data_IF_144123570466
#
_entry.id   IF_144123570466
#
_cell.length_a   1.000
_cell.length_b   1.000
_cell.length_c   1.000
_cell.angle_alpha   90.00
_cell.angle_beta   90.00
_cell.angle_gamma   90.00
#
_symmetry.space_group_name_H-M   'P 1'
#
loop_
_entity.id
_entity.type
_entity.pdbx_description
1 polymer ?
#
# COMPACT_ATOMS: atom_id res chain seq x y z
N UNK A 1 -63.47 60.72 46.52
CA UNK A 1 -63.51 59.36 45.49
C UNK A 1 -62.41 59.80 44.65
N UNK A 2 -61.44 58.74 44.58
CA UNK A 2 -60.44 58.53 43.16
C UNK A 2 -60.86 57.84 42.32
N UNK A 3 -60.67 57.46 40.96
CA UNK A 3 -61.20 56.19 39.51
C UNK A 3 -60.32 55.05 39.60
N UNK A 4 -60.57 53.84 39.73
CA UNK A 4 -60.24 52.76 39.06
C UNK A 4 -59.93 52.27 38.02
N UNK A 5 -58.48 51.88 37.82
CA UNK A 5 -58.83 51.00 36.59
C UNK A 5 -57.37 51.01 35.68
N UNK A 6 -56.31 49.58 35.09
CA UNK A 6 -55.88 49.08 34.58
C UNK A 6 -54.59 48.16 34.92
N UNK A 7 -54.31 47.70 35.82
CA UNK A 7 -53.71 46.31 36.31
C UNK A 7 -54.18 45.50 35.30
N UNK A 8 -53.48 44.94 33.98
CA UNK A 8 -53.88 43.60 33.16
C UNK A 8 -53.25 43.20 32.22
N UNK A 9 -52.01 43.95 31.95
CA UNK A 9 -50.83 43.91 30.98
C UNK A 9 -49.56 43.14 31.40
N UNK A 10 -49.13 43.38 33.04
CA UNK A 10 -48.16 42.24 33.35
C UNK A 10 -47.98 41.27 33.82
N UNK A 11 -49.48 40.77 34.20
CA UNK A 11 -49.15 39.19 34.30
C UNK A 11 -49.01 38.38 32.95
N UNK A 12 -49.31 38.77 31.77
CA UNK A 12 -49.03 37.88 30.96
C UNK A 12 -48.00 37.67 30.32
N UNK A 13 -47.08 38.49 30.46
CA UNK A 13 -45.19 37.95 30.03
C UNK A 13 -44.44 37.22 31.12
N UNK A 14 -44.93 37.29 32.13
CA UNK A 14 -44.34 36.40 33.33
C UNK A 14 -44.87 34.85 33.17
N UNK A 15 -46.04 34.63 32.51
CA UNK A 15 -46.33 33.58 32.51
C UNK A 15 -45.88 32.56 31.48
N UNK A 16 -45.57 33.35 30.40
CA UNK A 16 -45.23 33.08 29.06
C UNK A 16 -43.67 32.41 29.13
N UNK A 17 -42.99 32.97 29.93
CA UNK A 17 -41.58 32.47 30.08
C UNK A 17 -41.45 31.73 31.39
N UNK A 18 -42.23 31.38 32.24
CA UNK A 18 -42.36 30.39 32.90
C UNK A 18 -42.86 29.06 32.03
N UNK A 19 -43.40 29.04 31.06
CA UNK A 19 -44.32 28.05 30.66
C UNK A 19 -43.24 27.35 29.19
N UNK A 20 -41.89 28.47 28.93
CA UNK A 20 -41.26 27.78 28.49
C UNK A 20 -40.03 27.20 28.80
N UNK A 21 -39.95 27.59 29.89
CA UNK A 21 -38.89 26.99 30.77
C UNK A 21 -39.53 26.00 31.35
N UNK A 22 -40.81 25.52 31.62
CA UNK A 22 -41.65 24.20 31.98
C UNK A 22 -40.64 23.08 30.66
N UNK A 23 -41.42 23.54 29.68
CA UNK A 23 -40.95 22.59 28.43
C UNK A 23 -39.95 21.84 28.22
N UNK A 24 -38.79 22.55 28.47
CA UNK A 24 -37.51 22.47 28.42
C UNK A 24 -36.52 21.66 29.32
N UNK A 25 -37.42 21.58 30.33
CA UNK A 25 -37.49 21.22 31.68
C UNK A 25 -38.16 19.54 31.52
N UNK A 26 -39.04 19.57 30.85
CA UNK A 26 -40.09 18.60 30.56
C UNK A 26 -39.51 17.64 29.47
N UNK A 27 -38.50 17.96 28.43
CA UNK A 27 -37.71 17.67 27.40
C UNK A 27 -36.69 16.67 28.15
N UNK A 28 -35.95 17.35 29.11
CA UNK A 28 -35.20 16.57 29.72
C UNK A 28 -34.92 15.22 30.86
N UNK A 29 -36.07 15.37 31.55
CA UNK A 29 -36.70 14.79 32.43
C UNK A 29 -37.45 13.36 31.46
N UNK A 30 -38.03 13.87 30.26
CA UNK A 30 -38.47 12.76 29.17
C UNK A 30 -37.50 11.57 29.02
N UNK A 31 -36.19 12.06 28.85
CA UNK A 31 -34.65 11.39 28.00
C UNK A 31 -34.05 10.64 29.22
N UNK A 32 -34.48 10.48 30.63
CA UNK A 32 -33.95 10.01 31.97
C UNK A 32 -34.91 8.84 32.84
N UNK A 33 -36.11 8.51 31.94
CA UNK A 33 -36.72 7.90 32.71
C UNK A 33 -37.51 6.29 31.92
N UNK A 34 -36.37 6.09 30.94
CA UNK A 34 -36.91 4.67 30.80
C UNK A 34 -35.25 4.33 30.82
N UNK A 35 -34.90 3.76 31.79
CA UNK A 35 -33.85 3.00 32.72
C UNK A 35 -34.62 1.19 32.43
N UNK A 36 -33.94 0.39 31.72
CA UNK A 36 -34.97 -0.74 32.27
C UNK A 36 -33.91 -0.94 33.95
N UNK A 37 -34.35 -2.01 34.70
CA UNK A 37 -33.99 -2.14 35.70
C UNK A 37 -32.58 -2.75 35.62
N UNK A 38 -31.13 -2.06 36.43
CA UNK A 38 -30.24 -2.64 37.39
C UNK A 38 -29.13 -3.59 36.28
N UNK A 39 -28.51 -3.43 35.81
CA UNK A 39 -27.64 -3.96 35.21
C UNK A 39 -26.08 -3.25 35.96
N UNK A 40 -24.85 -3.70 36.42
CA UNK A 40 -23.99 -2.92 37.20
C UNK A 40 -23.92 -1.30 36.50
N UNK A 41 -23.23 -0.90 37.53
CA UNK A 41 -22.57 0.36 37.04
C UNK A 41 -21.59 -0.11 35.77
N UNK A 42 -21.93 1.38 34.86
CA UNK A 42 -20.88 1.11 33.51
C UNK A 42 -19.67 1.50 34.40
N UNK A 43 -18.35 0.72 34.25
CA UNK A 43 -16.76 1.10 34.54
C UNK A 43 -16.49 2.39 33.76
N UNK A 44 -16.10 3.32 34.73
CA UNK A 44 -15.12 4.20 34.13
C UNK A 44 -15.35 4.95 32.47
N UNK A 45 -15.97 5.98 32.35
CA UNK A 45 -15.21 6.62 30.85
C UNK A 45 -13.95 6.84 30.30
N UNK A 46 -13.31 6.41 31.39
CA UNK A 46 -11.98 5.68 30.74
C UNK A 46 -11.59 5.08 29.26
N UNK A 47 -11.96 5.49 28.42
CA UNK A 47 -11.29 5.02 26.82
C UNK A 47 -12.22 3.32 26.58
N UNK A 48 -13.63 3.97 26.43
CA UNK A 48 -14.26 3.55 25.47
C UNK A 48 -13.90 4.04 23.97
N UNK A 49 -12.76 3.08 23.35
CA UNK A 49 -12.43 3.48 21.92
C UNK A 49 -13.39 3.08 21.24
N UNK A 50 -14.34 3.92 20.99
CA UNK A 50 -15.69 3.49 19.66
C UNK A 50 -14.43 2.92 18.33
N UNK A 51 -14.82 1.83 17.51
CA UNK A 51 -14.58 1.40 16.81
C UNK A 51 -14.55 2.29 15.88
N UNK A 52 -13.90 2.27 13.96
CA UNK A 52 -13.87 2.79 13.24
C UNK A 52 -15.17 2.70 12.43
N UNK A 53 -15.59 2.11 12.92
CA UNK A 53 -17.65 2.15 12.75
C UNK A 53 -18.55 2.88 13.11
N UNK A 54 -17.99 3.24 14.62
CA UNK A 54 -18.65 3.90 15.15
C UNK A 54 -18.59 5.11 15.16
N UNK A 55 -17.30 5.66 14.37
CA UNK A 55 -16.86 7.47 13.98
C UNK A 55 -17.14 7.50 12.81
N UNK A 56 -17.73 7.13 11.96
CA UNK A 56 -17.90 6.98 10.48
C UNK A 56 -18.91 8.18 10.36
N UNK A 57 -18.87 9.30 10.40
CA UNK A 57 -19.69 10.47 10.14
C UNK A 57 -20.26 10.20 8.52
N UNK A 58 -21.29 9.80 8.29
CA UNK A 58 -22.64 9.80 7.22
C UNK A 58 -22.30 10.61 6.48
N UNK A 59 -22.16 12.39 6.82
CA UNK A 59 -22.02 13.50 6.15
C UNK A 59 -20.69 13.68 5.22
N UNK A 60 -19.74 13.17 6.39
CA UNK A 60 -18.27 13.04 5.28
C UNK A 60 -18.16 12.20 4.05
N UNK A 61 -18.03 11.03 4.40
CA UNK A 61 -18.27 9.86 3.21
C UNK A 61 -19.40 10.84 2.09
N UNK A 62 -20.65 10.68 2.14
CA UNK A 62 -21.10 11.45 1.31
C UNK A 62 -20.69 12.45 0.64
N UNK A 63 -19.65 13.67 1.35
CA UNK A 63 -19.29 14.35 0.71
C UNK A 63 -18.04 14.33 -0.46
N UNK A 64 -17.36 12.96 0.34
CA UNK A 64 -16.07 12.64 -0.52
C UNK A 64 -16.94 11.43 -2.01
N UNK A 65 -17.54 11.32 -1.54
CA UNK A 65 -18.22 10.62 -2.82
C UNK A 65 -18.92 11.15 -4.09
N UNK A 66 -19.48 12.57 -3.41
CA UNK A 66 -19.91 13.43 -4.58
C UNK A 66 -18.85 14.19 -5.08
N UNK A 67 -18.03 14.62 -4.31
CA UNK A 67 -16.61 15.24 -5.13
C UNK A 67 -15.92 14.07 -5.64
N UNK A 68 -15.62 12.69 -5.65
CA UNK A 68 -15.21 11.89 -6.59
C UNK A 68 -15.96 11.08 -7.93
N UNK A 69 -17.32 11.64 -7.31
CA UNK A 69 -17.84 11.35 -8.72
C UNK A 69 -18.30 12.47 -9.62
N UNK A 70 -17.86 14.25 -8.88
CA UNK A 70 -17.57 15.47 -9.48
C UNK A 70 -16.46 14.92 -10.88
N UNK A 71 -15.44 14.69 -10.20
CA UNK A 71 -13.99 14.38 -10.63
C UNK A 71 -14.09 13.69 -11.66
N UNK A 72 -14.67 12.06 -11.56
CA UNK A 72 -14.89 11.09 -12.26
C UNK A 72 -15.74 11.89 -13.83
N UNK A 73 -16.80 12.44 -13.08
CA UNK A 73 -17.43 12.99 -14.86
C UNK A 73 -16.53 13.61 -15.32
N UNK A 74 -15.89 14.92 -14.88
CA UNK A 74 -15.17 16.21 -15.33
C UNK A 74 -14.36 15.07 -16.35
N UNK A 75 -13.76 13.85 -15.19
CA UNK A 75 -12.15 13.53 -16.28
C UNK A 75 -12.84 12.66 -17.84
N UNK A 76 -14.79 12.27 -17.33
CA UNK A 76 -14.81 11.71 -18.81
C UNK A 76 -15.58 12.93 -20.08
N UNK A 77 -16.12 13.80 -19.69
CA UNK A 77 -16.49 14.93 -20.38
C UNK A 77 -15.40 15.98 -20.73
N UNK A 78 -14.45 16.39 -19.70
CA UNK A 78 -13.86 17.87 -20.44
C UNK A 78 -12.51 16.94 -21.19
N UNK A 79 -11.95 15.95 -21.23
CA UNK A 79 -10.62 15.64 -21.43
C UNK A 79 -11.52 14.83 -22.82
N UNK A 80 -11.31 15.76 -23.85
CA UNK A 80 -10.85 14.89 -25.57
C UNK A 80 -10.35 14.36 -25.68
N UNK A 81 -9.78 12.98 -24.70
CA UNK A 81 -8.62 11.95 -25.62
C UNK A 81 -9.53 10.76 -26.34
N UNK A 82 -9.59 10.21 -27.26
CA UNK A 82 -9.96 9.49 -28.57
C UNK A 82 -9.73 8.23 -27.59
N UNK A 83 -10.32 7.09 -27.78
CA UNK A 83 -10.67 5.87 -27.17
C UNK A 83 -8.93 5.05 -27.19
N UNK A 84 -8.70 5.42 -28.88
CA UNK A 84 -7.04 4.36 -28.85
C UNK A 84 -6.13 5.22 -28.52
N UNK A 85 -6.07 6.03 -28.18
CA UNK A 85 -4.80 6.95 -27.75
C UNK A 85 -5.13 6.55 -26.45
N UNK A 86 -5.58 6.09 -25.71
CA UNK A 86 -6.09 6.03 -23.92
C UNK A 86 -4.88 4.51 -24.17
N UNK A 87 -3.69 4.75 -23.58
CA UNK A 87 -2.89 3.54 -23.61
C UNK A 87 -3.09 2.92 -22.56
N UNK A 88 -3.37 1.08 -22.48
CA UNK A 88 -3.51 0.97 -21.22
C UNK A 88 -2.32 0.98 -20.13
N UNK A 89 -2.38 0.97 -18.82
CA UNK A 89 -1.84 1.15 -17.83
C UNK A 89 -0.53 -0.55 -17.74
N UNK A 90 0.53 -0.22 -17.72
CA UNK A 90 1.72 -1.56 -17.82
C UNK A 90 1.06 -2.71 -17.01
N UNK A 91 0.55 -3.77 -16.70
CA UNK A 91 0.12 -4.46 -15.60
C UNK A 91 1.21 -4.54 -14.89
N UNK A 92 2.49 -4.48 -15.32
CA UNK A 92 3.58 -4.99 -14.50
C UNK A 92 4.03 -3.00 -14.42
N UNK A 93 4.16 -2.88 -12.62
CA UNK A 93 4.97 -1.62 -12.30
C UNK A 93 6.58 -1.66 -12.46
N UNK A 94 7.20 -0.76 -13.43
CA UNK A 94 8.00 -0.84 -13.72
C UNK A 94 9.02 -0.36 -12.26
N UNK A 95 9.47 -1.13 -10.77
CA UNK A 95 10.21 -0.61 -10.15
C UNK A 95 11.46 -0.98 -9.84
N UNK A 96 12.39 0.11 -10.00
CA UNK A 96 13.51 0.40 -10.06
C UNK A 96 14.36 -0.37 -8.90
N UNK A 97 14.68 -1.43 -8.96
CA UNK A 97 15.57 -1.87 -7.98
C UNK A 97 16.91 -1.46 -7.94
N UNK A 98 17.17 -0.35 -7.32
CA UNK A 98 18.73 -0.13 -7.16
C UNK A 98 19.62 -0.99 -6.04
N UNK A 99 20.17 -1.99 -6.56
CA UNK A 99 20.95 -3.41 -6.51
C UNK A 99 20.88 -4.12 -6.90
N UNK A 100 21.59 -5.28 -6.56
CA UNK A 100 21.81 -6.37 -7.34
C UNK A 100 20.62 -7.41 -7.01
N UNK A 101 20.18 -8.00 -8.37
CA UNK A 101 19.11 -9.06 -8.07
C UNK A 101 19.34 -10.21 -7.12
N UNK A 102 20.22 -10.65 -6.96
CA UNK A 102 20.78 -11.34 -6.06
C UNK A 102 20.62 -11.35 -4.63
N UNK A 103 20.86 -9.81 -3.88
CA UNK A 103 20.69 -9.66 -2.88
C UNK A 103 19.20 -9.47 -1.95
N UNK A 104 18.10 -9.49 -2.77
CA UNK A 104 16.50 -9.34 -2.66
C UNK A 104 16.72 -10.72 -1.66
N UNK A 105 16.24 -10.03 -0.22
CA UNK A 105 15.82 -11.14 0.41
C UNK A 105 14.45 -12.09 -0.16
N UNK A 106 14.28 -13.17 0.44
CA UNK A 106 12.90 -13.82 -0.34
C UNK A 106 11.72 -13.16 -0.64
N UNK A 107 11.20 -12.56 0.71
CA UNK A 107 10.07 -11.71 0.64
C UNK A 107 9.76 -10.19 0.04
N UNK A 108 11.24 -9.62 -0.16
CA UNK A 108 11.72 -8.19 -1.07
C UNK A 108 11.17 -8.88 -2.42
N UNK A 109 11.02 -9.91 -2.80
CA UNK A 109 11.13 -10.20 -4.40
C UNK A 109 9.54 -9.71 -4.60
N UNK A 110 9.59 -8.62 -5.05
CA UNK A 110 8.29 -7.69 -5.62
C UNK A 110 7.94 -7.96 -6.98
N UNK A 111 6.83 -8.62 -6.93
CA UNK A 111 6.09 -9.36 -7.49
C UNK A 111 5.39 -7.94 -8.30
N UNK A 112 6.04 -7.98 -9.96
CA UNK A 112 5.78 -7.03 -10.30
C UNK A 112 6.87 -6.51 -11.22
N UNK A 113 8.13 -6.67 -11.77
CA UNK A 113 9.04 -6.52 -11.81
C UNK A 113 9.70 -8.05 -12.71
N UNK A 114 9.22 -7.56 -13.85
CA UNK A 114 9.86 -8.72 -14.62
C UNK A 114 11.01 -8.78 -14.89
N UNK A 115 12.24 -8.03 -14.87
CA UNK A 115 13.46 -8.24 -14.65
C UNK A 115 13.91 -9.32 -13.72
N UNK A 116 13.34 -8.98 -12.54
CA UNK A 116 13.90 -9.69 -11.32
C UNK A 116 13.34 -11.28 -11.53
N UNK A 117 11.99 -11.56 -12.04
CA UNK A 117 11.60 -12.30 -12.29
C UNK A 117 11.77 -13.64 -13.01
N UNK A 118 12.08 -13.09 -14.59
CA UNK A 118 13.18 -13.48 -15.20
C UNK A 118 14.54 -13.73 -14.68
N UNK A 119 15.37 -13.19 -13.60
CA UNK A 119 16.45 -13.82 -12.86
C UNK A 119 16.07 -15.08 -12.10
N UNK A 120 15.19 -14.92 -11.34
CA UNK A 120 14.92 -15.59 -10.21
C UNK A 120 14.52 -16.92 -10.72
N UNK A 121 13.86 -16.95 -12.18
CA UNK A 121 13.30 -18.47 -13.13
C UNK A 121 14.46 -19.17 -13.41
N UNK A 122 15.42 -17.94 -13.66
CA UNK A 122 17.05 -18.99 -14.19
C UNK A 122 17.62 -19.16 -13.13
N UNK A 123 17.82 -18.84 -11.98
CA UNK A 123 18.36 -19.63 -11.01
C UNK A 123 18.11 -20.28 -10.45
N UNK A 124 16.19 -20.31 -9.95
CA UNK A 124 14.99 -21.87 -9.43
C UNK A 124 15.50 -23.46 -10.99
N UNK A 125 15.88 -22.52 -12.15
CA UNK A 125 16.17 -23.42 -12.86
C UNK A 125 17.53 -24.42 -12.82
N UNK A 126 18.77 -23.72 -12.48
CA UNK A 126 19.85 -24.34 -11.98
C UNK A 126 20.26 -25.04 -10.95
N UNK A 127 18.97 -24.53 -9.88
CA UNK A 127 18.88 -25.25 -8.83
C UNK A 127 18.12 -26.32 -8.81
N UNK A 128 16.96 -26.54 -9.66
CA UNK A 128 16.45 -27.74 -9.98
C UNK A 128 17.13 -28.63 -11.37
N UNK A 129 18.10 -28.42 -11.93
CA UNK A 129 18.67 -29.45 -12.62
C UNK A 129 20.10 -29.86 -11.53
N UNK A 130 20.63 -29.00 -10.67
CA UNK A 130 21.44 -29.18 -9.99
C UNK A 130 20.93 -30.82 -8.71
N UNK A 131 19.41 -30.15 -8.24
CA UNK A 131 18.30 -30.90 -7.51
C UNK A 131 18.61 -32.49 -8.21
N UNK A 132 17.96 -32.07 -9.23
CA UNK A 132 17.77 -33.56 -10.42
C UNK A 132 19.06 -34.23 -10.51
N UNK A 133 20.51 -33.88 -10.71
CA UNK A 133 21.80 -34.53 -10.55
C UNK A 133 21.78 -35.36 -9.52
N UNK A 134 21.60 -34.54 -8.40
CA UNK A 134 21.60 -35.21 -6.98
C UNK A 134 20.67 -36.48 -6.69
N UNK A 135 19.46 -36.19 -6.85
CA UNK A 135 18.58 -37.01 -7.37
C UNK A 135 18.96 -38.39 -8.18
N UNK A 136 19.55 -38.41 -9.36
CA UNK A 136 20.29 -39.23 -10.00
C UNK A 136 20.90 -39.95 -9.18
N UNK A 137 21.97 -39.58 -8.74
CA UNK A 137 23.28 -39.92 -8.01
C UNK A 137 22.61 -40.70 -7.15
N UNK A 138 22.13 -40.02 -6.36
CA UNK A 138 21.12 -40.83 -4.90
C UNK A 138 20.56 -42.11 -5.38
N UNK A 139 19.48 -42.01 -6.66
CA UNK A 139 19.16 -43.75 -7.28
C UNK A 139 19.99 -44.46 -7.66
N UNK A 140 21.17 -43.81 -8.07
CA UNK A 140 22.50 -44.98 -8.50
C UNK A 140 23.14 -45.33 -7.07
N UNK A 141 23.64 -44.67 -6.28
CA UNK A 141 23.97 -45.10 -4.97
C UNK A 141 22.89 -45.78 -3.98
N UNK A 142 21.90 -46.01 -4.20
CA UNK A 142 21.39 -47.18 -3.17
C UNK A 142 20.68 -48.07 -4.40
N UNK A 143 20.85 -48.35 -5.65
CA UNK A 143 20.75 -49.22 -6.30
C UNK A 143 22.42 -50.12 -5.82
N UNK A 144 23.24 -49.36 -6.02
CA UNK A 144 24.66 -49.74 -5.74
C UNK A 144 24.59 -50.75 -4.23
N UNK A 145 24.00 -49.68 -3.14
CA UNK A 145 23.27 -50.37 -1.83
C UNK A 145 22.88 -51.94 -1.96
N UNK A 146 21.48 -51.51 -2.64
CA UNK A 146 20.88 -53.20 -3.05
C UNK A 146 21.45 -54.32 -3.63
N UNK A 147 22.72 -54.30 -4.33
CA UNK A 147 23.37 -55.20 -4.79
C UNK A 147 24.37 -55.14 -4.12
N UNK A 148 24.98 -54.69 -3.27
CA UNK A 148 25.69 -54.65 -2.56
C UNK A 148 24.97 -55.51 -1.01
N UNK A 149 23.96 -55.37 -0.51
CA UNK A 149 23.35 -56.07 0.08
C UNK A 149 23.16 -57.76 -0.52
N UNK A 150 22.58 -57.55 -1.39
CA UNK A 150 22.74 -58.57 -2.61
C UNK A 150 23.45 -59.75 -2.43
N UNK A 151 25.19 -59.04 -2.48
CA UNK A 151 26.21 -60.11 -2.47
C UNK A 151 26.02 -60.66 -0.92
N UNK A 152 26.59 -59.75 -0.22
CA UNK A 152 26.66 -60.00 1.33
C UNK A 152 25.68 -60.95 2.05
N UNK A 153 24.54 -61.23 1.08
CA UNK A 153 23.72 -62.23 1.42
C UNK A 153 23.78 -63.22 1.01
N UNK A 154 24.75 -63.30 -0.32
CA UNK A 154 25.30 -64.06 -0.93
C UNK A 154 26.39 -65.10 -0.31
N UNK A 155 27.52 -63.89 -0.24
CA UNK A 155 28.46 -64.27 0.79
C UNK A 155 28.34 -65.24 2.48
N UNK A 156 27.14 -64.53 2.81
CA UNK A 156 26.63 -65.33 4.01
C UNK A 156 26.08 -66.49 3.99
N UNK A 157 25.50 -66.82 2.65
CA UNK A 157 24.93 -68.06 2.44
C UNK A 157 25.96 -69.25 2.26
N UNK A 158 27.06 -68.88 1.79
CA UNK A 158 27.98 -69.98 1.48
C UNK A 158 28.93 -70.01 2.37
N UNK A 159 29.22 -69.16 3.49
CA UNK A 159 29.62 -69.21 4.66
C UNK A 159 29.15 -70.02 6.02
N UNK A 160 27.60 -70.23 5.63
CA UNK A 160 27.01 -71.49 6.60
C UNK A 160 28.22 -72.46 6.68
N UNK A 161 28.35 -73.19 8.39
CA UNK A 161 29.33 -74.55 8.12
C UNK A 161 28.52 -75.82 7.43
N UNK A 162 27.53 -76.30 7.01
CA UNK A 162 27.14 -77.12 5.96
C UNK A 162 26.09 -76.29 5.13
N UNK A 163 26.59 -76.44 3.66
CA UNK A 163 25.69 -76.06 2.18
C UNK A 163 25.83 -77.43 1.81
N UNK A 164 25.06 -77.76 1.15
CA UNK A 164 24.60 -78.64 -0.01
C UNK A 164 24.90 -77.99 -1.60
N UNK A 165 25.65 -79.14 -1.96
CA UNK A 165 26.06 -78.90 -3.69
C UNK A 165 24.95 -78.14 -4.39
N UNK A 166 23.87 -78.40 -4.38
CA UNK A 166 22.58 -77.65 -4.87
C UNK A 166 22.67 -76.49 -4.48
N UNK A 167 22.42 -75.99 -3.31
CA UNK A 167 23.02 -74.43 -2.84
C UNK A 167 24.20 -73.72 -3.07
N UNK A 168 25.03 -74.31 -3.51
CA UNK A 168 26.17 -73.57 -4.20
C UNK A 168 26.15 -73.65 -5.35
N UNK A 169 25.49 -74.19 -6.06
CA UNK A 169 25.04 -73.94 -7.30
C UNK A 169 24.34 -72.97 -7.72
N UNK A 170 23.19 -73.01 -6.90
CA UNK A 170 22.59 -72.11 -6.49
C UNK A 170 22.43 -70.43 -6.47
N UNK A 171 23.82 -70.17 -5.67
CA UNK A 171 24.08 -69.13 -5.33
C UNK A 171 25.62 -68.50 -6.57
N UNK A 172 25.88 -69.41 -6.52
CA UNK A 172 26.63 -69.00 -7.69
C UNK A 172 26.09 -68.66 -9.31
N UNK A 173 24.94 -69.19 -9.41
CA UNK A 173 24.58 -69.06 -10.55
C UNK A 173 23.38 -67.27 -10.57
N UNK A 174 23.32 -67.27 -8.58
CA UNK A 174 22.53 -66.05 -8.17
C UNK A 174 23.21 -64.96 -8.49
N UNK A 175 24.71 -64.98 -8.08
CA UNK A 175 26.13 -64.35 -7.61
C UNK A 175 26.24 -63.83 -9.36
N UNK A 176 26.01 -64.89 -10.39
CA UNK A 176 26.35 -64.32 -11.98
C UNK A 176 25.92 -63.61 -12.31
N UNK A 177 23.92 -63.89 -12.37
CA UNK A 177 23.27 -63.00 -12.43
C UNK A 177 23.04 -61.57 -11.94
N UNK A 178 23.31 -61.27 -10.70
CA UNK A 178 23.59 -59.69 -9.88
C UNK A 178 24.79 -59.25 -10.53
N UNK A 179 25.74 -59.69 -10.87
CA UNK A 179 27.58 -59.25 -11.55
C UNK A 179 26.87 -58.86 -12.80
N UNK A 180 26.42 -59.89 -13.72
CA UNK A 180 26.25 -59.89 -15.03
C UNK A 180 25.69 -58.63 -15.42
N UNK A 181 23.99 -58.37 -14.56
CA UNK A 181 23.12 -57.34 -14.48
C UNK A 181 24.01 -56.18 -14.73
N UNK A 182 24.78 -55.88 -13.73
CA UNK A 182 25.34 -54.36 -13.35
C UNK A 182 26.64 -53.87 -13.84
N UNK A 183 27.72 -55.38 -14.12
CA UNK A 183 29.10 -55.19 -15.14
C UNK A 183 28.42 -54.82 -16.81
N UNK A 184 27.19 -55.44 -17.48
CA UNK A 184 26.71 -55.35 -18.74
C UNK A 184 26.29 -53.64 -19.05
N UNK A 185 26.39 -52.62 -18.05
CA UNK A 185 26.04 -51.32 -18.02
C UNK A 185 27.30 -50.97 -18.01
N UNK A 186 28.76 -51.23 -17.91
CA UNK A 186 29.89 -50.85 -18.34
C UNK A 186 30.51 -51.65 -19.53
N UNK A 187 29.43 -51.24 -20.72
CA UNK A 187 30.56 -51.56 -22.13
C UNK A 187 31.70 -50.81 -21.40
N UNK A 188 32.82 -51.11 -21.35
CA UNK A 188 34.17 -49.86 -21.35
C UNK A 188 34.39 -50.20 -22.30
N UNK A 189 33.86 -49.42 -23.72
CA UNK A 189 34.46 -49.09 -25.00
C UNK A 189 35.65 -49.42 -25.04
N UNK A 190 36.76 -48.63 -24.33
CA UNK A 190 37.62 -47.92 -24.80
C UNK A 190 38.80 -49.17 -24.09
N UNK A 191 39.99 -49.79 -24.86
CA UNK A 191 40.52 -50.38 -24.15
C UNK A 191 41.53 -50.04 -23.06
N UNK A 192 41.29 -50.20 -21.97
CA UNK A 192 42.09 -49.70 -20.69
C UNK A 192 43.48 -49.83 -21.47
N UNK A 193 44.00 -48.57 -22.02
CA UNK A 193 45.61 -47.96 -21.81
C UNK A 193 45.82 -48.36 -20.71
N UNK A 194 46.93 -48.86 -19.82
CA UNK A 194 47.69 -49.19 -19.04
C UNK A 194 48.56 -47.80 -19.13
N UNK A 195 48.01 -46.25 -18.83
CA UNK A 195 49.61 -45.66 -18.55
C UNK A 195 50.37 -46.12 -17.20
N UNK A 196 51.36 -46.96 -18.48
CA UNK A 196 52.58 -47.18 -17.55
C UNK A 196 52.94 -46.05 -16.90
N UNK A 197 52.81 -45.73 -15.69
CA UNK A 197 53.52 -44.53 -14.55
C UNK A 197 54.97 -44.53 -15.53
N UNK A 198 55.12 -43.45 -16.54
CA UNK A 198 56.38 -42.79 -16.81
C UNK A 198 57.68 -42.65 -15.40
N UNK A 199 58.20 -44.34 -15.31
CA UNK A 199 59.31 -44.36 -14.54
C UNK A 199 60.63 -43.18 -14.66
N UNK A 200 60.16 -41.61 -14.24
CA UNK A 200 61.11 -40.66 -14.55
C UNK A 200 60.64 -39.69 -13.68
N UNK A 201 60.63 -40.04 -12.19
CA UNK A 201 61.55 -39.42 -10.81
C UNK A 201 62.50 -39.22 -11.29
N UNK A 202 63.06 -38.17 -11.66
CA UNK A 202 64.52 -37.53 -11.37
C UNK A 202 64.24 -36.97 -9.90
N UNK A 203 65.11 -37.66 -8.74
CA UNK A 203 65.52 -37.87 -7.53
C UNK A 203 64.31 -36.68 -6.79
N UNK A 204 64.05 -37.48 -5.71
CA UNK A 204 63.15 -37.14 -4.58
C UNK A 204 63.62 -35.90 -3.73
N UNK A 205 64.28 -35.43 -4.27
CA UNK A 205 64.80 -33.84 -3.62
C UNK A 205 64.14 -32.92 -4.67
N UNK A 206 63.18 -32.23 -3.85
CA UNK A 206 62.67 -30.96 -4.11
C UNK A 206 63.52 -29.71 -4.64
N UNK A 207 63.51 -29.22 -6.04
CA UNK A 207 64.42 -28.26 -6.83
C UNK A 207 64.61 -27.06 -5.64
N UNK A 208 65.47 -27.11 -5.39
CA UNK A 208 65.97 -25.90 -3.92
C UNK A 208 65.24 -24.88 -4.27
N UNK A 209 64.49 -24.17 -5.30
CA UNK A 209 63.98 -23.14 -5.61
C UNK A 209 62.51 -23.57 -5.36
N UNK A 210 62.11 -24.65 -4.98
CA UNK A 210 60.75 -24.66 -4.36
C UNK A 210 60.17 -24.22 -3.19
N UNK A 211 61.16 -24.14 -2.18
CA UNK A 211 60.77 -23.68 -0.98
C UNK A 211 60.88 -22.26 -0.78
N UNK A 212 61.34 -21.63 -1.94
CA UNK A 212 61.32 -20.38 -2.04
C UNK A 212 59.83 -19.36 -2.68
N UNK A 213 59.40 -20.42 -3.99
CA UNK A 213 57.89 -20.26 -4.04
C UNK A 213 57.25 -20.29 -3.35
N UNK A 214 57.30 -20.86 -2.74
CA UNK A 214 55.85 -21.45 -1.63
C UNK A 214 56.30 -20.38 -0.55
N UNK A 215 57.51 -19.57 0.00
CA UNK A 215 57.56 -18.83 0.98
C UNK A 215 56.77 -17.52 0.30
N UNK A 216 57.71 -17.13 -0.89
CA UNK A 216 57.01 -15.89 -1.75
C UNK A 216 55.52 -15.89 -1.56
N UNK A 217 54.89 -16.90 -2.23
CA UNK A 217 53.01 -17.32 -2.48
C UNK A 217 53.24 -17.39 -1.02
N UNK A 218 53.53 -17.44 -0.06
CA UNK A 218 52.50 -17.44 1.34
C UNK A 218 52.34 -15.69 1.52
N UNK A 219 53.59 -14.83 1.40
CA UNK A 219 54.15 -13.69 1.83
C UNK A 219 52.89 -13.06 0.85
N UNK A 220 52.98 -12.96 -0.44
CA UNK A 220 51.66 -12.71 -1.47
C UNK A 220 50.37 -12.79 -1.36
N UNK A 221 49.74 -14.30 -0.48
CA UNK A 221 48.87 -14.56 -0.05
C UNK A 221 48.14 -13.54 1.37
N UNK A 222 49.53 -13.24 1.96
CA UNK A 222 49.19 -12.39 3.22
C UNK A 222 49.04 -11.09 2.93
N UNK A 223 49.94 -10.62 1.82
CA UNK A 223 49.28 -8.87 1.30
C UNK A 223 48.01 -9.07 1.26
N UNK A 224 47.70 -9.96 0.03
CA UNK A 224 46.39 -9.71 -0.22
C UNK A 224 45.16 -9.70 0.41
N UNK A 225 45.36 -10.80 1.23
CA UNK A 225 44.20 -10.76 2.66
C UNK A 225 44.33 -9.31 3.43
N UNK A 226 45.64 -8.58 3.52
CA UNK A 226 45.81 -7.51 4.30
C UNK A 226 45.01 -6.11 3.87
N UNK A 227 45.48 -6.16 2.16
CA UNK A 227 44.65 -5.23 1.33
C UNK A 227 43.18 -5.80 1.20
N UNK A 228 42.94 -6.78 1.17
CA UNK A 228 41.27 -7.28 1.22
C UNK A 228 40.11 -6.57 2.86
N UNK A 229 41.62 -6.53 3.72
CA UNK A 229 40.86 -6.19 5.27
C UNK A 229 41.10 -4.79 4.84
N UNK A 230 41.99 -4.22 4.63
CA UNK A 230 41.91 -2.60 4.65
C UNK A 230 41.03 -2.18 4.20
N UNK A 231 40.48 -2.44 2.97
CA UNK A 231 39.50 -2.40 1.63
C UNK A 231 37.60 -2.87 2.63
N UNK A 232 37.91 -3.45 3.46
CA UNK A 232 36.11 -3.61 4.09
C UNK A 232 36.22 -2.44 5.30
N UNK A 233 37.60 -2.64 6.02
CA UNK A 233 37.81 -1.38 7.02
C UNK A 233 37.65 -0.16 6.86
N UNK A 234 37.93 0.52 5.56
CA UNK A 234 37.48 1.96 4.28
C UNK A 234 35.72 1.75 3.88
N UNK A 235 35.55 0.50 3.56
CA UNK A 235 34.12 0.26 3.16
C UNK A 235 33.07 0.63 4.44
N UNK A 236 33.31 0.24 5.31
CA UNK A 236 32.46 -0.40 6.82
C UNK A 236 32.38 1.49 7.14
N UNK A 237 33.73 2.24 6.97
CA UNK A 237 34.03 3.57 7.32
C UNK A 237 32.94 4.49 6.39
N UNK A 238 33.18 4.40 5.53
CA UNK A 238 32.11 5.02 4.25
C UNK A 238 30.61 4.80 4.34
N UNK A 239 30.42 3.57 4.88
CA UNK A 239 29.12 3.30 4.89
C UNK A 239 28.64 3.94 6.55
N UNK A 240 28.84 3.88 7.39
CA UNK A 240 29.06 5.02 9.04
C UNK A 240 28.91 6.20 8.20
N UNK A 241 29.44 6.77 7.62
CA UNK A 241 29.55 8.17 7.09
C UNK A 241 27.86 8.35 6.45
N UNK A 242 27.54 7.56 5.58
CA UNK A 242 26.31 7.61 4.60
C UNK A 242 25.38 7.53 5.97
N UNK A 243 25.32 6.56 6.83
CA UNK A 243 24.02 6.60 7.80
C UNK A 243 24.09 7.66 8.56
N UNK A 244 25.19 8.61 9.67
CA UNK A 244 25.10 9.92 9.91
C UNK A 244 24.71 10.76 9.28
N UNK A 245 25.04 10.95 7.82
CA UNK A 245 24.26 11.95 6.79
C UNK A 245 23.05 12.04 6.84
N UNK A 246 22.23 10.37 6.62
CA UNK A 246 21.04 10.14 6.24
C UNK A 246 20.24 10.24 7.52
N UNK A 247 20.67 10.35 8.95
CA UNK A 247 20.19 10.22 10.15
C UNK A 247 20.02 11.90 10.79
N UNK A 248 20.97 12.41 9.98
CA UNK A 248 20.99 14.14 10.28
C UNK A 248 20.04 14.85 8.57
N UNK A 249 19.44 13.84 7.79
CA UNK A 249 18.37 14.61 6.61
C UNK A 249 17.27 14.26 7.29
N UNK A 250 17.06 13.07 7.83
CA UNK A 250 15.54 12.81 8.70
C UNK A 250 15.25 13.75 9.74
N UNK A 251 16.51 13.89 10.94
CA UNK A 251 16.04 14.86 12.21
C UNK A 251 15.87 16.19 11.18
N UNK A 252 16.44 16.50 10.41
CA UNK A 252 16.02 18.13 9.60
C UNK A 252 14.28 17.83 8.91
N UNK A 253 14.54 17.08 8.50
CA UNK A 253 13.00 16.75 7.78
C UNK A 253 11.82 16.52 8.49
N UNK A 254 12.15 15.94 10.36
CA UNK A 254 11.52 16.18 11.06
C UNK A 254 11.43 17.56 12.02
N UNK A 255 12.04 18.18 12.35
CA UNK A 255 12.35 19.59 12.65
C UNK A 255 11.28 20.23 11.78
N UNK A 256 12.06 20.47 10.54
CA UNK A 256 11.02 20.92 9.46
C UNK A 256 9.13 20.79 9.92
N UNK A 257 9.13 19.60 9.90
CA UNK A 257 7.93 18.97 9.98
C UNK A 257 6.94 19.94 11.11
N UNK A 258 7.92 19.33 12.14
CA UNK A 258 7.32 19.95 13.48
C UNK A 258 7.24 21.49 13.79
N UNK A 259 8.43 22.29 13.01
CA UNK A 259 7.52 23.85 12.57
C UNK A 259 6.59 24.25 11.77
N UNK A 260 6.48 23.05 10.42
CA UNK A 260 5.25 23.47 9.42
C UNK A 260 3.50 23.24 10.76
N UNK A 261 3.68 21.89 11.45
CA UNK A 261 2.48 21.52 12.63
C UNK A 261 2.45 23.34 13.30
N UNK A 262 3.48 23.59 14.00
CA UNK A 262 3.39 24.92 14.89
C UNK A 262 3.21 26.08 14.04
N UNK A 263 3.34 26.36 13.10
CA UNK A 263 2.79 27.43 12.38
C UNK A 263 1.23 27.48 11.88
N UNK A 264 0.88 26.14 11.61
CA UNK A 264 -0.25 25.79 11.00
C UNK A 264 -1.38 26.14 12.50
N UNK A 265 -1.27 25.56 13.38
CA UNK A 265 -1.81 25.76 15.03
C UNK A 265 -2.00 27.45 14.98
N UNK A 266 -0.58 27.99 15.22
CA UNK A 266 -0.24 29.50 15.15
C UNK A 266 -1.62 30.32 14.68
N UNK A 267 -1.45 29.85 13.20
CA UNK A 267 -2.62 30.03 12.35
C UNK A 267 -4.33 30.33 12.63
N UNK A 268 -4.20 28.77 12.99
CA UNK A 268 -5.78 28.34 13.29
C UNK A 268 -5.89 29.45 14.34
N UNK A 269 -5.62 29.63 15.50
CA UNK A 269 -5.43 30.20 16.77
C UNK A 269 -5.76 31.61 16.45
N UNK A 270 -4.81 32.16 15.18
CA UNK A 270 -5.23 33.21 14.60
C UNK A 270 -6.75 34.06 14.25
N UNK A 271 -7.05 32.99 13.48
CA UNK A 271 -8.20 32.49 12.47
C UNK A 271 -9.70 33.17 14.13
N UNK A 272 -9.20 31.76 14.98
CA UNK A 272 -10.10 31.50 15.60
C UNK A 272 -10.11 33.08 16.57
N UNK A 273 -9.25 33.99 16.79
CA UNK A 273 -9.24 35.53 17.79
C UNK A 273 -9.87 36.27 16.36
N UNK A 274 -9.85 36.31 15.47
CA UNK A 274 -10.31 36.92 14.48
C UNK A 274 -12.23 37.17 14.16
N UNK A 275 -12.22 35.44 14.10
CA UNK A 275 -13.85 35.23 14.24
C UNK A 275 -14.33 35.71 15.75
N UNK A 276 -14.04 35.51 16.75
CA UNK A 276 -14.62 36.07 17.64
C UNK A 276 -14.40 37.72 18.20
N UNK A 277 -13.48 38.41 17.35
CA UNK A 277 -13.73 39.83 17.44
C UNK A 277 -14.69 40.38 16.50
N UNK A 278 -14.85 39.60 15.23
CA UNK A 278 -16.00 39.62 14.30
C UNK A 278 -17.32 39.35 14.78
N UNK A 279 -17.55 38.54 15.71
CA UNK A 279 -18.82 38.32 16.18
C UNK A 279 -19.08 39.43 17.25
N UNK A 280 -17.85 40.24 18.07
CA UNK A 280 -18.20 40.82 19.42
C UNK A 280 -18.60 42.50 18.62
N UNK A 281 -17.82 42.37 17.56
CA UNK A 281 -18.36 43.73 16.55
C UNK A 281 -19.93 43.57 15.89
N UNK A 282 -20.26 42.39 15.43
CA UNK A 282 -21.46 42.14 15.61
C UNK A 282 -22.31 42.13 16.01
N UNK A 283 -22.13 41.97 17.58
CA UNK A 283 -22.75 41.86 18.44
C UNK A 283 -23.37 43.49 18.90
N UNK A 284 -22.04 44.24 18.91
CA UNK A 284 -22.30 46.28 19.30
C UNK A 284 -23.17 46.78 18.15
N UNK A 285 -22.85 46.71 17.07
CA UNK A 285 -24.13 47.15 15.88
C UNK A 285 -25.43 46.52 15.77
N UNK A 286 -25.78 45.75 16.74
CA UNK A 286 -26.88 45.30 16.90
C UNK A 286 -27.60 45.72 18.41
N UNK A 287 -26.92 46.17 18.88
CA UNK A 287 -26.77 47.25 20.34
C UNK A 287 -27.20 48.62 19.82
N UNK A 288 -26.52 49.08 18.49
CA UNK A 288 -26.71 50.53 18.24
C UNK A 288 -27.76 50.44 17.94
N UNK A 289 -28.49 49.26 16.72
CA UNK A 289 -29.69 49.42 15.96
C UNK A 289 -30.74 49.11 16.91
N UNK A 290 -30.45 48.17 18.01
CA UNK A 290 -31.56 48.25 19.08
C UNK A 290 -31.79 49.74 19.75
N UNK A 291 -30.83 50.56 20.42
CA UNK A 291 -30.89 51.63 20.48
C UNK A 291 -31.73 53.10 19.19
N UNK A 292 -31.08 52.89 18.38
CA UNK A 292 -31.89 53.76 17.47
C UNK A 292 -33.30 53.21 17.37
N UNK A 293 -33.72 52.31 17.34
CA UNK A 293 -34.75 51.95 16.69
C UNK A 293 -36.31 52.27 18.46
N UNK A 294 -35.25 52.31 19.07
CA UNK A 294 -35.82 52.88 20.80
C UNK A 294 -35.94 54.11 20.70
N UNK A 295 -35.25 55.09 20.46
CA UNK A 295 -35.47 56.33 20.15
C UNK A 295 -36.49 57.03 18.89
N UNK A 296 -35.93 56.21 17.92
CA UNK A 296 -36.98 56.33 16.83
C UNK A 296 -38.82 56.20 17.46
N UNK A 297 -38.97 55.14 18.25
CA UNK A 297 -40.30 54.78 19.12
C UNK A 297 -40.75 56.04 19.66
N UNK A 298 -39.45 56.56 20.52
CA UNK A 298 -40.16 57.67 21.69
C UNK A 298 -40.33 58.72 21.06
N UNK A 299 -39.63 59.24 20.00
CA UNK A 299 -40.20 60.11 19.01
C UNK A 299 -41.23 59.79 18.35
N UNK A 300 -41.80 58.93 18.16
CA UNK A 300 -43.06 58.71 17.14
C UNK A 300 -44.29 58.64 18.34
N UNK A 301 -43.97 58.47 19.45
CA UNK A 301 -44.87 58.29 20.71
C UNK A 301 -45.17 59.71 21.14
N UNK A 302 -43.79 60.71 20.99
CA UNK A 302 -43.79 61.88 21.63
C UNK A 302 -44.90 62.36 20.24
N UNK A 303 -44.59 62.58 19.36
CA UNK A 303 -45.32 63.30 18.27
C UNK A 303 -46.83 63.09 17.94
N UNK A 304 -46.94 61.56 18.61
CA UNK A 304 -48.49 61.62 18.81
C UNK A 304 -48.83 61.86 19.95
N UNK A 305 -48.11 62.10 21.27
CA UNK A 305 -48.79 62.91 22.16
C UNK A 305 -49.30 64.38 22.03
N UNK A 306 -48.77 65.09 20.92
CA UNK A 306 -48.59 66.63 20.45
C UNK A 306 -50.03 66.48 19.51
N UNK A 307 -50.41 65.89 18.93
CA UNK A 307 -51.35 65.81 18.02
C UNK A 307 -53.17 65.66 18.82
N UNK A 308 -52.54 65.34 20.02
CA UNK A 308 -54.09 65.03 20.74
C UNK A 308 -54.29 66.88 21.50
N UNK A 309 -53.53 67.86 21.60
CA UNK A 309 -53.75 69.16 21.96
C UNK A 309 -54.16 70.24 20.99
N UNK A 310 -54.43 69.71 19.57
CA UNK A 310 -54.94 70.55 18.80
C UNK A 310 -55.40 69.52 17.75
N UNK A 311 -56.88 69.64 17.80
CA UNK A 311 -57.73 69.12 16.63
C UNK A 311 -59.48 69.15 17.31
N UNK A 312 -60.35 70.04 17.93
CA UNK A 312 -61.45 69.58 17.42
C UNK A 312 -62.14 70.84 16.27
N UNK A 313 -62.45 69.39 15.01
CA UNK A 313 -62.59 70.21 14.33
C UNK A 313 -62.33 69.73 12.68
N UNK A 314 -62.98 68.78 12.25
CA UNK A 314 -63.34 68.76 10.49
C UNK A 314 -62.89 67.48 10.20
N UNK A 315 -63.88 66.79 8.99
CA UNK A 315 -63.97 65.88 8.07
C UNK A 315 -63.08 65.98 6.91
N UNK A 316 -62.36 64.79 6.97
CA UNK A 316 -62.64 64.77 5.22
C UNK A 316 -61.92 64.55 4.13
N UNK A 317 -61.38 63.51 4.13
CA UNK A 317 -60.69 62.84 2.31
C UNK A 317 -59.66 62.83 2.65
N UNK A 318 -59.07 62.13 0.92
CA UNK A 318 -57.89 61.37 0.61
C UNK A 318 -56.28 61.23 1.47
N UNK A 319 -55.68 60.28 0.61
CA UNK A 319 -55.58 60.16 -0.38
C UNK A 319 -54.65 59.27 -0.63
N UNK A 320 -55.09 58.31 -2.11
CA UNK A 320 -54.75 57.10 -2.74
C UNK A 320 -52.75 57.07 -3.06
N UNK A 321 -52.03 55.78 -2.49
CA UNK A 321 -50.68 56.18 -3.01
C UNK A 321 -50.41 54.70 -2.72
N UNK A 322 -50.69 53.77 -3.86
CA UNK A 322 -50.00 53.02 -4.70
C UNK A 322 -48.49 52.63 -4.80
N UNK A 323 -47.86 51.69 -5.52
CA UNK A 323 -46.48 51.34 -5.80
C UNK A 323 -45.30 50.56 -4.46
N UNK A 324 -45.19 49.62 -4.48
CA UNK A 324 -44.56 48.67 -5.81
C UNK A 324 -44.52 47.15 -4.69
N UNK A 325 -44.59 46.11 -5.97
CA UNK A 325 -44.27 45.07 -6.24
C UNK A 325 -42.48 45.16 -5.95
N UNK A 326 -41.88 44.18 -4.85
CA UNK A 326 -40.60 43.87 -5.54
C UNK A 326 -40.46 42.43 -5.68
N UNK A 327 -40.21 42.35 -6.95
CA UNK A 327 -39.71 40.91 -7.12
C UNK A 327 -38.91 39.91 -6.71
N UNK A 328 -38.82 38.46 -6.68
CA UNK A 328 -37.59 37.85 -6.68
C UNK A 328 -36.55 37.92 -7.53
N UNK A 329 -35.51 38.25 -7.36
CA UNK A 329 -34.39 37.79 -8.58
C UNK A 329 -34.26 36.11 -8.45
N UNK A 330 -35.04 35.44 -9.70
CA UNK A 330 -34.85 34.23 -10.43
C UNK A 330 -33.08 34.01 -10.99
N UNK A 331 -32.08 34.13 -10.21
CA UNK A 331 -31.36 34.05 -11.12
C UNK A 331 -30.99 32.79 -12.25
N UNK A 332 -31.26 32.90 -13.14
CA UNK A 332 -31.08 32.24 -14.60
C UNK A 332 -30.05 32.52 -15.45
N UNK A 333 -28.92 31.82 -15.24
CA UNK A 333 -27.60 31.66 -16.15
C UNK A 333 -27.58 30.88 -16.89
N UNK A 334 -28.41 31.15 -18.08
CA UNK A 334 -27.40 30.41 -19.19
C UNK A 334 -27.21 30.94 -20.56
N UNK A 335 -26.21 30.88 -21.09
CA UNK A 335 -25.40 31.11 -22.56
C UNK A 335 -24.96 32.62 -22.57
N UNK A 336 -23.75 32.02 -22.59
CA UNK A 336 -23.01 33.15 -23.50
C UNK A 336 -22.49 31.88 -24.59
N UNK A 337 -22.59 32.37 -25.90
CA UNK A 337 -22.35 31.48 -27.36
C UNK A 337 -21.13 31.98 -27.78
N UNK A 338 -20.18 30.97 -28.12
CA UNK A 338 -18.83 30.95 -28.27
C UNK A 338 -18.27 32.06 -29.60
N UNK A 339 -17.24 32.71 -29.74
CA UNK A 339 -17.10 33.19 -31.01
C UNK A 339 -15.95 32.44 -31.71
N UNK A 340 -16.44 31.90 -33.02
CA UNK A 340 -16.40 32.13 -34.39
C UNK A 340 -14.45 31.99 -34.15
N UNK A 341 -13.45 30.91 -35.24
CA UNK A 341 -13.00 31.05 -35.89
C UNK A 341 -12.29 32.68 -36.12
N UNK A 342 -10.95 32.93 -36.62
CA UNK A 342 -9.91 32.63 -37.52
C UNK A 342 -8.84 32.50 -37.09
N UNK A 343 -8.05 31.71 -38.03
CA UNK A 343 -6.84 32.00 -39.08
C UNK A 343 -5.33 31.45 -38.21
N UNK A 344 -4.85 31.03 -39.41
CA UNK A 344 -3.40 30.73 -39.49
C UNK A 344 -2.76 29.06 -38.98
N UNK A 345 -2.09 28.45 -39.23
CA UNK A 345 -1.45 28.05 -41.02
C UNK A 345 -0.29 28.02 -40.00
N UNK A 346 0.61 27.40 -39.81
CA UNK A 346 1.68 26.86 -40.22
C UNK A 346 2.35 25.33 -39.90
N UNK A 347 2.03 24.31 -40.90
CA UNK A 347 2.81 23.76 -41.69
C UNK A 347 4.44 24.18 -41.39
N UNK A 348 4.95 23.17 -41.01
CA UNK A 348 6.25 23.16 -41.46
C UNK A 348 6.69 21.13 -41.19
N UNK A 349 7.02 20.83 -42.43
CA UNK A 349 7.64 19.02 -42.44
C UNK A 349 8.71 19.01 -41.35
N UNK A 350 8.85 17.54 -40.99
CA UNK A 350 9.29 16.77 -40.44
C UNK A 350 9.69 15.55 -40.56
N UNK A 351 10.04 14.90 -41.76
CA UNK A 351 9.90 13.56 -41.78
C UNK A 351 11.23 12.65 -40.86
N UNK A 352 10.41 11.67 -40.19
CA UNK A 352 11.18 10.50 -39.67
C UNK A 352 11.20 9.45 -40.00
N UNK A 353 11.20 8.68 -41.06
CA UNK A 353 11.03 7.26 -41.55
C UNK A 353 12.39 6.53 -40.99
N UNK A 354 12.22 5.54 -40.49
CA UNK A 354 13.20 4.06 -39.55
C UNK A 354 12.15 3.14 -39.21
N UNK A 355 11.82 2.24 -39.77
CA UNK A 355 12.16 1.21 -40.34
C UNK A 355 12.76 0.24 -39.47
N UNK A 356 12.43 -0.57 -39.09
CA UNK A 356 13.32 -2.27 -38.79
C UNK A 356 12.05 -2.79 -37.95
N UNK A 357 11.08 -3.55 -38.50
CA UNK A 357 11.65 -4.42 -39.72
C UNK A 357 11.87 -5.94 -39.24
N UNK A 358 11.60 -6.78 -38.54
CA UNK A 358 11.80 -8.08 -38.32
C UNK A 358 10.74 -8.80 -37.71
N UNK A 359 10.28 -9.14 -38.37
CA UNK A 359 9.61 -10.65 -38.90
C UNK A 359 10.65 -11.67 -38.96
N UNK A 360 10.23 -12.69 -39.04
CA UNK A 360 9.11 -13.79 -38.92
C UNK A 360 9.90 -15.43 -38.62
N UNK A 361 8.89 -16.02 -38.47
CA UNK A 361 9.33 -17.78 -38.38
C UNK A 361 8.85 -18.31 -37.14
N UNK A 362 7.97 -18.80 -36.67
CA UNK A 362 7.07 -20.07 -37.40
C UNK A 362 8.07 -21.60 -36.97
N UNK A 363 7.16 -22.42 -36.62
CA UNK A 363 7.17 -24.01 -35.95
C UNK A 363 7.14 -24.23 -34.97
N UNK A 364 6.36 -24.91 -34.08
CA UNK A 364 5.29 -25.47 -35.06
C UNK A 364 4.87 -26.44 -33.61
N UNK A 365 3.26 -27.31 -33.53
CA UNK A 365 2.97 -28.30 -33.39
C UNK A 365 3.22 -28.73 -31.90
N UNK A 366 3.02 -29.62 -30.82
CA UNK A 366 1.49 -30.43 -30.85
C UNK A 366 2.06 -31.49 -30.25
N UNK A 367 1.01 -32.45 -29.72
CA UNK A 367 1.32 -33.80 -29.26
C UNK A 367 0.92 -32.92 -27.46
N UNK A 368 -0.65 -33.71 -26.82
CA UNK A 368 -1.52 -34.32 -27.08
C UNK A 368 -1.11 -35.61 -26.32
N UNK A 369 -2.12 -36.16 -25.21
CA UNK A 369 -1.95 -37.14 -24.77
C UNK A 369 -1.69 -37.26 -23.73
N UNK A 370 -2.99 -37.54 -22.63
CA UNK A 370 -3.45 -39.10 -21.76
C UNK A 370 -3.31 -38.99 -20.96
N UNK A 371 -4.42 -39.14 -19.56
CA UNK A 371 -5.37 -40.41 -19.01
C UNK A 371 -4.76 -41.69 -19.15
N UNK A 372 -4.67 -41.79 -17.38
CA UNK A 372 -4.36 -42.41 -16.59
C UNK A 372 -4.52 -41.64 -15.24
N UNK A 373 -5.92 -42.18 -14.53
CA UNK A 373 -5.82 -43.44 -13.93
C UNK A 373 -5.46 -43.54 -13.03
N UNK A 374 -6.62 -44.19 -11.55
CA UNK A 374 -5.88 -45.16 -10.85
C UNK A 374 -4.34 -44.50 -9.62
N UNK A 375 -4.35 -44.61 -8.19
CA UNK A 375 -5.83 -45.76 -7.79
C UNK A 375 -5.22 -45.58 -6.03
N UNK A 376 -6.64 -45.53 -5.53
CA UNK A 376 -6.03 -45.79 -3.52
C UNK A 376 -5.25 -45.44 -3.03
N UNK A 377 -5.03 -45.05 -2.05
CA UNK A 377 -4.59 -45.25 -0.97
C UNK A 377 -5.43 -44.72 0.83
N UNK A 378 -6.18 -45.69 0.62
CA UNK A 378 -6.83 -46.15 1.78
C UNK A 378 -6.15 -47.08 2.39
N UNK A 379 -5.47 -46.63 3.70
CA UNK A 379 -4.75 -47.91 4.80
C UNK A 379 -5.26 -47.30 5.77
N UNK A 380 -6.53 -47.47 7.21
CA UNK A 380 -6.09 -47.69 8.08
C UNK A 380 -5.28 -48.95 8.42
N UNK A 381 -4.05 -48.91 9.26
CA UNK A 381 -4.41 -49.63 10.38
C UNK A 381 -3.73 -48.86 11.44
#
# INVERSE_FOLDING_TARGET
>A
MPPKGSTSRRRTKQQIAADQQRQNAQQQAANNAQAPPAAAPPVDAQVQIHDEADVMSFRTLGIQRLMHNVELMENVTEKWIHMDAIKSSSAYPKIDIKGDPASLKPGELYFGDLKVMKYKAKVLKKQLKEEKKLQREMKRSNELLKVNKGLTNIINQLAKPVVSETEITEAESQFQTLTQKHIKTSTISEPYTHKALKESYPSNEAHASYWDELRQLKIQQAQLSLREAKERELRELAAEQARVLQEEQLQRENREREERERVIMLEQQQQQQQQQQLLLQQQQQKQQQQQQQQQQREILLQSQGQQQQQGFGITGNSLLLQQSLAEEPQTDFSLLPPPDDDDDVNADDGLGLGDDAFGDGVFGSGVGGGDDGDEDNRFLI
#
